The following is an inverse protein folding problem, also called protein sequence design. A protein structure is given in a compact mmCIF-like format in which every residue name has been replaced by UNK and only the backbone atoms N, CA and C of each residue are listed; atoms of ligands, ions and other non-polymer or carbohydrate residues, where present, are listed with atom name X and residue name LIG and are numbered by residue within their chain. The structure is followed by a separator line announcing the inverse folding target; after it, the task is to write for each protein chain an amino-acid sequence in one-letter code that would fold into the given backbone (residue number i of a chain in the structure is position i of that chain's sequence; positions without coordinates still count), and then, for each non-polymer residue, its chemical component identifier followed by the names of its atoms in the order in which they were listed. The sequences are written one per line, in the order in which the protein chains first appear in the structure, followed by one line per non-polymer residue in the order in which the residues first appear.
data_IF_314159237492
#
_entry.id   IF_314159237492
#
_cell.length_a   1.000
_cell.length_b   1.000
_cell.length_c   1.000
_cell.angle_alpha   90.00
_cell.angle_beta   90.00
_cell.angle_gamma   90.00
#
_symmetry.space_group_name_H-M   'P 1'
#
loop_
_entity.id
_entity.type
_entity.pdbx_description
1 polymer ?
#
# COMPACT_ATOMS: atom_id res chain seq x y z
N UNK A 1 -3.70 0.52 -20.25
CA UNK A 1 -2.55 0.22 -19.93
C UNK A 1 -2.60 0.12 -17.93
N UNK A 2 -1.79 -0.86 -17.77
CA UNK A 2 -1.93 -0.91 -16.76
C UNK A 2 -1.73 -0.21 -15.25
N UNK A 3 -1.85 0.37 -14.46
CA UNK A 3 -0.65 1.03 -13.40
C UNK A 3 -0.81 0.33 -12.67
N UNK A 4 0.98 -0.18 -11.86
CA UNK A 4 1.81 -0.83 -10.85
C UNK A 4 1.86 0.41 -9.99
N UNK A 5 1.98 0.15 -8.70
CA UNK A 5 2.59 1.05 -7.36
C UNK A 5 3.53 -0.03 -7.21
N UNK A 6 3.97 -0.19 -6.60
CA UNK A 6 5.06 -0.72 -5.87
C UNK A 6 5.82 -0.03 -4.50
N UNK A 7 5.17 -0.83 -3.40
CA UNK A 7 5.39 0.10 -2.17
C UNK A 7 6.87 -0.93 -1.42
N UNK A 8 6.68 0.08 -0.51
CA UNK A 8 7.86 -0.08 0.71
C UNK A 8 8.11 0.48 2.28
N UNK A 9 8.27 -0.16 3.04
CA UNK A 9 8.43 1.03 4.28
C UNK A 9 9.71 0.53 5.45
N UNK A 10 9.62 1.21 5.70
CA UNK A 10 11.11 1.25 6.90
C UNK A 10 10.70 1.56 8.32
N UNK A 11 10.87 0.76 9.50
CA UNK A 11 10.54 0.68 10.68
C UNK A 11 11.56 0.10 11.62
N UNK A 12 11.50 0.21 12.86
CA UNK A 12 12.41 -0.05 14.23
C UNK A 12 11.88 -1.08 14.94
N UNK A 13 12.07 -1.93 15.64
CA UNK A 13 12.06 -1.81 16.57
C UNK A 13 11.43 -1.30 18.09
N UNK A 14 10.28 -1.34 18.46
CA UNK A 14 10.09 -0.41 19.66
C UNK A 14 9.67 -1.80 20.65
N UNK A 15 10.54 -1.75 21.51
CA UNK A 15 10.01 -3.26 22.68
C UNK A 15 9.32 -2.28 24.06
N UNK A 16 9.17 -0.95 24.09
CA UNK A 16 8.68 -0.63 24.82
C UNK A 16 7.17 -0.40 24.62
N UNK A 17 7.08 -0.61 23.55
CA UNK A 17 5.49 -0.46 22.75
C UNK A 17 4.99 -1.65 22.19
N UNK A 18 5.81 -2.72 22.28
CA UNK A 18 5.50 -4.18 21.91
C UNK A 18 5.00 -4.01 20.02
N UNK A 19 5.51 -2.92 19.61
CA UNK A 19 5.02 -3.27 17.81
C UNK A 19 6.69 -2.09 17.25
N UNK A 20 6.56 -1.95 16.27
CA UNK A 20 7.58 -1.63 15.58
C UNK A 20 7.02 -0.27 15.21
N UNK A 21 8.07 0.75 15.39
CA UNK A 21 7.81 2.43 14.81
C UNK A 21 7.94 2.09 13.59
N UNK A 22 6.91 2.50 12.62
CA UNK A 22 7.05 2.72 11.30
C UNK A 22 7.92 4.60 10.91
N UNK A 23 8.88 3.99 10.42
CA UNK A 23 9.70 5.46 9.80
C UNK A 23 9.53 6.28 8.82
N UNK A 24 8.84 5.47 7.74
CA UNK A 24 8.81 6.11 6.06
C UNK A 24 7.78 5.03 5.54
N UNK A 25 6.89 5.09 4.28
CA UNK A 25 6.07 4.71 3.56
C UNK A 25 6.13 4.83 2.46
N UNK A 26 6.98 4.23 1.36
CA UNK A 26 7.38 4.97 0.01
C UNK A 26 6.31 4.17 -0.96
N UNK A 27 6.60 5.22 -1.88
CA UNK A 27 5.48 4.44 -3.16
C UNK A 27 6.82 4.25 -4.45
N UNK A 28 6.63 3.74 -5.65
CA UNK A 28 6.78 3.75 -6.96
C UNK A 28 5.69 3.60 -8.16
N UNK A 29 5.55 4.74 -8.54
CA UNK A 29 4.08 4.35 -9.67
C UNK A 29 4.55 4.27 -10.76
N UNK A 30 4.07 3.37 -11.69
CA UNK A 30 4.33 3.52 -13.64
C UNK A 30 3.12 2.67 -13.98
N UNK A 31 2.82 3.85 -14.93
CA UNK A 31 1.97 3.94 -15.81
C UNK A 31 2.37 4.43 -17.39
N UNK A 32 2.25 3.17 -18.39
CA UNK A 32 3.14 3.48 -19.45
C UNK A 32 4.23 3.56 -19.11
N UNK A 33 4.59 4.72 -20.03
CA UNK A 33 6.36 5.50 -19.59
C UNK A 33 5.83 6.55 -18.75
N UNK A 34 5.40 6.56 -17.87
CA UNK A 34 5.20 7.96 -16.81
C UNK A 34 5.52 6.79 -15.40
N UNK A 35 6.74 7.65 -15.09
CA UNK A 35 7.13 6.59 -14.11
C UNK A 35 7.15 7.92 -12.63
N UNK A 36 6.75 7.68 -11.84
CA UNK A 36 6.61 8.62 -10.21
C UNK A 36 7.33 7.89 -8.84
N UNK A 37 7.50 8.64 -8.05
CA UNK A 37 8.23 7.94 -6.70
C UNK A 37 7.77 9.41 -5.65
N UNK A 38 7.39 8.58 -4.07
CA UNK A 38 7.26 9.59 -3.26
C UNK A 38 7.81 8.85 -1.82
N UNK A 39 7.63 9.86 -0.82
CA UNK A 39 7.87 8.99 -0.01
C UNK A 39 6.64 10.11 1.53
N UNK A 40 6.28 9.22 2.51
CA UNK A 40 5.55 9.91 3.58
C UNK A 40 6.32 9.15 4.68
N UNK A 41 6.65 10.22 5.78
CA UNK A 41 7.10 9.80 6.99
C UNK A 41 5.66 10.43 8.17
N UNK A 42 5.59 9.13 8.54
CA UNK A 42 4.30 9.42 9.82
C UNK A 42 4.88 10.06 10.63
N UNK A 43 4.28 10.85 11.46
CA UNK A 43 4.18 11.73 12.64
C UNK A 43 3.49 10.59 13.83
N UNK A 44 4.29 10.76 15.13
CA UNK A 44 3.60 10.20 16.04
C UNK A 44 3.16 8.73 15.87
N UNK A 45 3.87 8.13 15.18
CA UNK A 45 2.51 6.42 15.20
C UNK A 45 1.67 6.29 14.28
N UNK A 46 1.26 7.59 13.66
CA UNK A 46 -0.07 7.90 12.53
C UNK A 46 0.24 6.48 11.35
N UNK A 47 0.31 5.18 11.75
CA UNK A 47 0.18 4.28 10.81
C UNK A 47 -0.93 4.67 9.61
N UNK A 48 -0.36 4.28 8.25
CA UNK A 48 -1.40 4.32 7.27
C UNK A 48 -1.92 3.10 7.24
N UNK A 49 -3.37 3.55 6.74
CA UNK A 49 -4.25 2.47 6.31
C UNK A 49 -3.85 2.20 4.54
N UNK A 50 -3.97 1.02 4.10
CA UNK A 50 -3.88 0.76 2.37
C UNK A 50 -4.93 1.54 1.59
N UNK A 51 -5.71 2.01 1.98
CA UNK A 51 -6.15 3.01 1.07
C UNK A 51 -5.26 4.50 1.32
N UNK A 52 -4.64 4.87 2.82
CA UNK A 52 -4.33 5.64 2.66
C UNK A 52 -2.98 5.82 1.70
N UNK A 53 -2.41 4.81 2.14
CA UNK A 53 -1.09 4.51 0.73
C UNK A 53 -0.90 4.91 -0.08
N UNK A 54 -2.08 4.11 -0.52
CA UNK A 54 -2.44 3.67 -2.04
C UNK A 54 -2.69 5.47 -2.70
N UNK A 55 -4.08 6.46 -2.09
CA UNK A 55 -4.29 7.47 -2.14
C UNK A 55 -2.50 8.44 -2.73
N UNK A 56 -1.70 8.60 -1.46
CA UNK A 56 -1.01 9.23 -1.34
C UNK A 56 -0.26 8.81 -2.48
N UNK A 57 -0.13 7.74 -3.39
CA UNK A 57 1.10 7.39 -4.15
C UNK A 57 0.00 7.83 -5.42
N UNK A 58 -1.07 7.04 -5.78
CA UNK A 58 -2.22 7.53 -7.03
C UNK A 58 -2.28 9.19 -6.76
N UNK A 59 -2.10 9.98 -5.91
CA UNK A 59 -2.70 11.41 -6.02
C UNK A 59 -1.34 12.34 -7.04
N UNK A 60 0.16 11.45 -6.55
CA UNK A 60 0.93 11.96 -7.02
C UNK A 60 1.36 11.81 -8.95
N UNK A 61 0.76 10.61 -9.28
CA UNK A 61 0.95 9.94 -10.70
C UNK A 61 -0.21 10.71 -11.55
N UNK A 62 -1.49 10.76 -10.91
CA UNK A 62 -2.94 10.87 -11.33
C UNK A 62 -3.19 12.74 -11.19
N UNK A 63 -2.19 13.70 -10.65
CA UNK A 63 -2.76 14.92 -10.76
C UNK A 63 -2.98 15.28 -11.88
N UNK A 64 -4.29 15.80 -11.79
CA UNK A 64 -4.89 16.68 -13.41
C UNK A 64 -5.28 15.85 -14.49
N UNK A 65 -5.09 14.45 -13.75
CA UNK A 65 -5.79 12.86 -14.94
C UNK A 65 -6.77 12.19 -14.15
N UNK A 66 -7.48 11.71 -15.00
CA UNK A 66 -8.66 10.25 -14.91
C UNK A 66 -7.81 9.62 -13.87
N UNK A 67 -8.42 9.15 -12.86
CA UNK A 67 -7.80 7.92 -11.71
C UNK A 67 -8.01 6.86 -12.34
N UNK A 68 -6.92 5.70 -12.60
CA UNK A 68 -7.15 4.48 -12.14
C UNK A 68 -8.11 3.63 -11.87
N UNK A 69 -9.19 2.68 -12.34
CA UNK A 69 -10.13 1.73 -11.96
C UNK A 69 -9.67 0.43 -10.74
N UNK A 70 -8.45 0.23 -11.68
CA UNK A 70 -7.11 -1.00 -11.12
C UNK A 70 -6.08 -0.50 -11.13
N UNK A 71 -5.64 -1.22 -9.90
CA UNK A 71 -3.99 -1.01 -10.35
C UNK A 71 -3.31 -2.54 -9.57
N UNK A 72 -2.12 -2.65 -9.61
CA UNK A 72 -1.77 -3.97 -9.31
C UNK A 72 -0.40 -3.14 -8.38
N UNK A 73 -0.74 -4.12 -6.85
CA UNK A 73 0.22 -3.54 -5.99
C UNK A 73 0.82 -4.39 -5.78
N UNK A 74 2.31 -4.12 -6.19
CA UNK A 74 3.61 -4.90 -6.07
C UNK A 74 4.34 -4.78 -5.00
N UNK A 75 4.69 -5.14 -4.15
CA UNK A 75 5.68 -5.45 -3.20
C UNK A 75 6.14 -6.96 -2.52
N UNK A 76 7.35 -7.11 -1.77
CA UNK A 76 7.43 -8.15 -0.89
C UNK A 76 6.45 -8.63 0.40
N UNK A 77 5.69 -8.59 -0.03
CA UNK A 77 4.40 -8.59 0.82
C UNK A 77 4.37 -10.10 2.12
N UNK A 78 5.42 -9.73 2.98
CA UNK A 78 5.50 -11.00 4.10
C UNK A 78 4.96 -10.29 5.20
N UNK A 79 4.18 -10.62 6.09
CA UNK A 79 3.81 -10.10 7.22
C UNK A 79 3.94 -8.89 8.35
N UNK A 80 6.01 -9.10 8.07
CA UNK A 80 6.27 -7.84 8.97
C UNK A 80 6.23 -6.74 8.00
N UNK A 81 5.98 -6.42 6.71
CA UNK A 81 5.64 -5.39 5.84
C UNK A 81 3.99 -5.01 5.98
N UNK A 82 3.04 -5.85 5.77
CA UNK A 82 1.91 -5.90 6.08
C UNK A 82 1.33 -5.41 7.55
N UNK A 83 2.64 -5.73 8.89
CA UNK A 83 2.08 -5.04 10.16
C UNK A 83 2.13 -4.00 10.24
N UNK A 84 3.11 -2.94 9.11
CA UNK A 84 3.49 -1.64 9.47
C UNK A 84 1.89 -0.73 9.11
N UNK A 85 0.87 -1.54 8.33
CA UNK A 85 -0.40 -0.33 8.16
C UNK A 85 -1.40 -0.91 9.50
N UNK A 86 -2.27 0.21 9.36
CA UNK A 86 -3.20 0.63 10.46
C UNK A 86 -4.23 -0.59 10.38
N UNK A 87 -4.68 -1.02 9.22
CA UNK A 87 -5.79 -1.76 9.26
C UNK A 87 -5.45 -3.25 8.89
N UNK A 88 -4.24 -3.73 9.30
CA UNK A 88 -3.43 -5.18 8.90
C UNK A 88 -4.50 -6.23 8.93
N UNK A 89 -5.43 -5.74 10.73
CA UNK A 89 -6.28 -7.15 10.69
C UNK A 89 -7.24 -7.23 9.93
N UNK A 90 -7.99 -5.81 9.50
CA UNK A 90 -8.83 -6.25 8.02
C UNK A 90 -8.75 -6.54 7.11
N UNK A 91 -7.53 -6.26 6.42
CA UNK A 91 -6.79 -7.02 5.22
C UNK A 91 -6.08 -8.46 5.07
N UNK A 92 -5.94 -8.91 6.59
CA UNK A 92 -5.60 -10.21 6.72
C UNK A 92 -6.58 -11.13 6.21
N UNK A 93 -8.02 -10.86 6.88
CA UNK A 93 -8.88 -11.69 6.37
C UNK A 93 -8.82 -12.14 5.12
N UNK A 94 -8.46 -10.98 3.99
CA UNK A 94 -8.62 -11.17 2.26
C UNK A 94 -7.40 -11.41 1.87
N UNK A 95 -6.33 -11.94 2.65
CA UNK A 95 -5.14 -12.47 2.22
C UNK A 95 -4.71 -14.30 2.67
N UNK A 96 -4.30 -14.70 1.49
CA UNK A 96 -4.02 -16.51 1.73
C UNK A 96 -2.79 -15.92 2.71
N UNK A 97 -2.52 -16.30 3.78
CA UNK A 97 -0.44 -16.60 4.39
C UNK A 97 -0.83 -18.41 3.81
N UNK A 98 0.94 -18.30 3.44
CA UNK A 98 1.20 -19.15 3.48
C UNK A 98 1.83 -20.12 4.79
N UNK A 99 1.10 -20.98 5.04
CA UNK A 99 1.26 -21.48 6.14
C UNK A 99 2.95 -22.35 6.12
N UNK A 100 3.50 -21.46 7.43
CA UNK A 100 5.02 -21.56 7.50
C UNK A 100 6.10 -20.84 6.84
N UNK A 101 5.27 -19.98 6.01
CA UNK A 101 6.17 -18.64 5.55
C UNK A 101 5.72 -17.32 5.87
N UNK A 102 6.22 -16.61 5.75
CA UNK A 102 6.14 -15.20 5.99
C UNK A 102 5.04 -14.84 4.73
N UNK A 103 4.69 -14.65 3.93
CA UNK A 103 4.39 -14.62 2.68
C UNK A 103 3.20 -14.49 2.58
N UNK A 104 2.39 -13.33 1.97
CA UNK A 104 1.01 -13.14 1.97
C UNK A 104 0.63 -12.50 0.58
N UNK A 105 -0.28 -13.26 0.20
CA UNK A 105 -1.51 -13.18 -1.19
C UNK A 105 -3.05 -12.84 -0.77
N UNK A 106 -3.29 -12.28 -1.64
CA UNK A 106 -4.55 -12.17 -2.16
C UNK A 106 -5.54 -13.21 -3.07
N UNK A 107 -5.93 -14.09 -2.82
CA UNK A 107 -7.03 -14.58 -3.73
C UNK A 107 -7.63 -14.17 -5.20
N UNK A 108 -8.29 -12.83 -4.53
CA UNK A 108 -9.12 -12.29 -5.41
C UNK A 108 -8.93 -10.69 -5.18
N UNK A 109 -9.12 -9.81 -6.44
CA UNK A 109 -8.63 -8.43 -5.77
C UNK A 109 -9.79 -7.97 -4.87
N UNK A 110 -8.97 -6.82 -4.28
CA UNK A 110 -10.16 -6.14 -3.31
C UNK A 110 -10.38 -4.79 -3.86
N UNK A 111 -11.26 -3.74 -3.43
CA UNK A 111 -11.23 -2.78 -3.43
C UNK A 111 -11.08 -2.01 -1.97
N UNK A 112 -10.18 -0.61 -2.99
CA UNK A 112 -9.93 0.17 -1.72
C UNK A 112 -11.00 1.55 -2.40
N UNK A 113 -11.18 2.28 -0.96
CA UNK A 113 -11.38 3.52 -1.52
C UNK A 113 -10.55 4.72 -1.10
N UNK A 114 -9.98 5.19 -2.37
CA UNK A 114 -8.81 6.46 -2.46
C UNK A 114 -9.64 7.60 -2.48
N UNK A 115 -7.95 8.62 -1.69
CA UNK A 115 -9.43 10.45 -1.92
C UNK A 115 -7.87 11.20 -2.64
N UNK A 116 -8.49 11.81 -3.46
CA UNK A 116 -7.63 12.83 -4.59
C UNK A 116 -7.77 14.18 -3.48
N UNK A 117 -6.50 14.96 -3.73
CA UNK A 117 -6.42 16.50 -3.58
C UNK A 117 -7.89 17.14 -3.22
N UNK A 118 -8.25 16.93 -3.82
CA UNK A 118 -10.22 17.81 -4.00
C UNK A 118 -11.19 16.98 -2.68
N UNK A 119 -10.44 15.82 -2.33
CA UNK A 119 -11.45 14.60 -1.49
C UNK A 119 -12.79 13.80 -1.94
N UNK A 120 -12.12 14.26 -3.51
CA UNK A 120 -13.38 12.90 -4.19
C UNK A 120 -12.70 11.35 -3.94
N UNK A 121 -13.75 10.41 -3.57
CA UNK A 121 -13.81 9.27 -3.45
C UNK A 121 -13.63 8.97 -4.87
N UNK A 122 -12.50 7.85 -4.95
CA UNK A 122 -12.09 6.62 -5.77
C UNK A 122 -12.25 5.70 -5.28
N UNK A 123 -12.83 4.65 -6.21
CA UNK A 123 -13.08 2.97 -5.94
C UNK A 123 -11.69 2.17 -6.94
N UNK A 124 -11.24 1.78 -6.43
CA UNK A 124 -10.08 1.25 -7.11
C UNK A 124 -9.82 -0.44 -6.57
N UNK A 125 -10.12 -1.35 -7.43
CA UNK A 125 -9.46 -2.19 -7.51
C UNK A 125 -8.43 -3.23 -7.55
N UNK A 126 -7.93 -3.22 -6.39
CA UNK A 126 -6.23 -3.64 -6.37
C UNK A 126 -5.93 -5.45 -6.32
N UNK A 127 -5.13 -5.26 -7.29
CA UNK A 127 -4.30 -7.14 -7.33
C UNK A 127 -3.19 -6.90 -6.96
N UNK A 128 -2.81 -7.59 -5.60
CA UNK A 128 -1.35 -7.66 -5.28
C UNK A 128 -0.64 -8.67 -5.79
N UNK A 129 0.36 -8.24 -6.23
CA UNK A 129 1.33 -9.06 -6.72
C UNK A 129 2.63 -8.75 -5.75
N UNK A 130 2.87 -10.31 -5.04
CA UNK A 130 4.42 -10.27 -4.76
C UNK A 130 5.26 -10.91 -5.06
N UNK A 131 6.65 -9.78 -5.08
CA UNK A 131 7.29 -9.70 -6.22
C UNK A 131 8.57 -10.73 -5.36
N UNK A 132 8.17 -11.98 -4.81
CA UNK A 132 9.45 -12.74 -4.27
C UNK A 132 9.90 -13.89 -5.36
#
# INVERSE_FOLDING_TARGET
MTTIIGIDAEWQTNPEKGQNDVLSYQWFGLDGEREWSGVHYPEDDKRLTISDWLSLALMEGYKNRAWPRTVVLASHFTTAELSVIKNFDALKTRLDLVQGSSYASARQPFTANCYDNSRNRHSVTVHLLDTM
#
